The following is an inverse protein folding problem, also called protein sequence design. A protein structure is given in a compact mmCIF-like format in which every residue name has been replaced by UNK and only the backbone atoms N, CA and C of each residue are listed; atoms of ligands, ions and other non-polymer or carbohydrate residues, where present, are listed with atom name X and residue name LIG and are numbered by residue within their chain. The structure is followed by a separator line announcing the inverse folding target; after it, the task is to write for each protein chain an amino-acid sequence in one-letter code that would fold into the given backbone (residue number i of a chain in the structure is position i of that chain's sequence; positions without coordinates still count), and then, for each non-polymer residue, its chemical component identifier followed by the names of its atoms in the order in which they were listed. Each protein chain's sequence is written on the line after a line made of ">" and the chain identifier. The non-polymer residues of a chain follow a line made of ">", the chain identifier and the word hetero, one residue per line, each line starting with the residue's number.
data_IF_280801044398
#
_entry.id   IF_280801044398
#
_cell.length_a   1.000
_cell.length_b   1.000
_cell.length_c   1.000
_cell.angle_alpha   90.00
_cell.angle_beta   90.00
_cell.angle_gamma   90.00
#
_symmetry.space_group_name_H-M   'P 1'
#
loop_
_entity.id
_entity.type
_entity.pdbx_description
1 polymer ?
#
# COMPACT_ATOMS: atom_id res chain seq x y z
N UNK A 1 68.48 22.05 9.77
CA UNK A 1 67.53 20.85 9.34
C UNK A 1 66.28 20.87 9.97
N UNK A 2 65.32 21.44 9.28
CA UNK A 2 63.93 21.13 9.45
C UNK A 2 62.80 20.05 9.00
N UNK A 3 62.87 19.51 9.90
CA UNK A 3 62.17 18.08 9.17
C UNK A 3 60.61 18.45 9.37
N UNK A 4 59.85 18.47 8.29
CA UNK A 4 58.38 18.91 8.26
C UNK A 4 57.59 17.35 8.90
N UNK A 5 56.67 18.05 9.62
CA UNK A 5 55.74 16.44 9.97
C UNK A 5 54.50 16.68 9.27
N UNK A 6 54.89 15.79 8.27
CA UNK A 6 53.37 16.33 7.57
C UNK A 6 52.17 15.09 8.60
N UNK A 7 51.09 16.08 9.13
CA UNK A 7 50.00 15.29 9.70
C UNK A 7 48.97 15.20 8.78
N UNK A 8 48.94 13.67 8.41
CA UNK A 8 47.75 12.96 7.51
C UNK A 8 46.78 12.75 8.47
N UNK A 9 45.89 14.07 8.39
CA UNK A 9 44.42 13.84 8.57
C UNK A 9 43.91 12.78 8.32
N UNK A 10 43.57 11.45 8.25
CA UNK A 10 42.49 10.75 7.93
C UNK A 10 41.25 11.52 8.08
N UNK A 11 40.64 11.80 7.46
CA UNK A 11 39.08 11.76 7.32
C UNK A 11 38.53 10.71 7.31
N UNK A 12 38.20 10.15 8.28
CA UNK A 12 37.19 8.64 8.06
C UNK A 12 36.05 9.55 7.95
N UNK A 13 35.43 9.51 6.58
CA UNK A 13 34.33 9.55 5.77
C UNK A 13 33.60 8.03 6.44
N UNK A 14 32.41 8.08 7.76
CA UNK A 14 31.31 7.11 7.91
C UNK A 14 30.53 7.27 6.85
N UNK A 15 30.73 7.02 5.79
CA UNK A 15 29.47 6.61 4.79
C UNK A 15 28.65 5.51 6.40
N UNK A 16 27.53 6.53 6.50
CA UNK A 16 26.02 5.65 6.53
C UNK A 16 25.82 5.28 5.49
N UNK A 17 26.10 3.95 5.31
CA UNK A 17 25.28 3.18 4.45
C UNK A 17 23.61 2.43 5.28
N UNK A 18 22.82 3.43 4.56
CA UNK A 18 21.49 2.69 5.04
C UNK A 18 21.43 1.37 4.06
N UNK A 19 20.90 0.46 5.00
CA UNK A 19 21.26 -1.03 4.54
C UNK A 19 19.88 -0.72 3.41
N UNK A 20 20.10 -1.04 2.19
CA UNK A 20 19.21 -1.43 1.39
C UNK A 20 18.20 -2.55 1.82
N UNK A 21 16.77 -1.76 1.90
CA UNK A 21 15.35 -2.94 2.55
C UNK A 21 15.18 -3.78 1.06
N UNK A 22 15.12 -4.99 1.38
CA UNK A 22 14.76 -5.82 0.33
C UNK A 22 13.44 -5.40 0.05
N UNK A 23 13.34 -5.36 -1.35
CA UNK A 23 11.97 -5.43 -1.95
C UNK A 23 10.52 -5.81 -1.75
N UNK A 24 9.54 -5.57 -1.37
CA UNK A 24 8.71 -6.96 -1.39
C UNK A 24 8.04 -7.96 -2.45
N UNK A 25 7.74 -8.39 -2.14
CA UNK A 25 7.14 -9.69 -2.96
C UNK A 25 5.83 -9.57 -3.72
N UNK A 26 5.43 -10.18 -4.91
CA UNK A 26 4.56 -9.88 -5.58
C UNK A 26 3.80 -8.33 -6.23
N UNK A 27 2.68 -8.41 -6.38
CA UNK A 27 2.17 -7.35 -6.74
C UNK A 27 1.12 -7.01 -6.25
N UNK A 28 -0.13 -5.87 -6.02
CA UNK A 28 -1.35 -5.97 -6.35
C UNK A 28 -2.06 -4.73 -7.26
N UNK A 29 -3.25 -5.63 -7.74
CA UNK A 29 -4.46 -3.71 -7.82
C UNK A 29 -4.95 -3.95 -7.54
N UNK A 30 -5.65 -2.53 -6.99
CA UNK A 30 -7.10 -1.97 -6.63
C UNK A 30 -8.29 -1.68 -7.83
N UNK A 31 -9.01 -1.87 -7.69
CA UNK A 31 -9.92 -1.32 -8.59
C UNK A 31 -11.15 -0.70 -7.66
N UNK A 32 -10.93 1.00 -8.16
CA UNK A 32 -12.00 1.66 -7.62
C UNK A 32 -13.60 1.39 -8.02
N UNK A 33 -14.04 1.51 -7.27
CA UNK A 33 -15.45 1.46 -7.43
C UNK A 33 -16.75 2.50 -6.70
N UNK A 34 -17.74 3.12 -7.24
CA UNK A 34 -18.29 4.18 -6.57
C UNK A 34 -19.88 3.02 -6.00
N UNK A 35 -19.78 2.87 -4.85
CA UNK A 35 -21.07 2.26 -4.40
C UNK A 35 -21.87 2.79 -3.80
N UNK A 36 -23.07 3.12 -4.14
CA UNK A 36 -24.24 3.99 -3.55
C UNK A 36 -24.81 3.35 -2.35
N UNK A 37 -24.83 2.14 -1.84
CA UNK A 37 -24.85 1.12 -0.46
C UNK A 37 -23.67 0.50 -0.33
N UNK A 38 -22.48 0.69 -0.06
CA UNK A 38 -21.03 0.24 0.58
C UNK A 38 -21.84 -1.19 1.28
N UNK A 39 -22.65 -1.18 2.27
CA UNK A 39 -23.17 -2.34 2.70
C UNK A 39 -23.65 -3.54 2.40
N UNK A 40 -24.90 -3.42 1.15
CA UNK A 40 -25.18 -4.17 -0.04
C UNK A 40 -24.71 -4.55 -0.88
N UNK A 41 -23.20 -3.55 -1.30
CA UNK A 41 -22.29 -4.15 -2.02
C UNK A 41 -21.26 -5.51 -1.56
N UNK A 42 -20.86 -5.32 -0.04
CA UNK A 42 -20.46 -6.07 0.70
C UNK A 42 -20.69 -6.97 0.37
N UNK A 43 -22.23 -7.23 1.34
CA UNK A 43 -23.00 -8.39 1.34
C UNK A 43 -23.17 -9.12 0.03
N UNK A 44 -23.36 -8.82 -1.19
CA UNK A 44 -23.28 -9.18 -2.26
C UNK A 44 -22.14 -10.13 -2.53
N UNK A 45 -21.02 -9.56 -2.53
CA UNK A 45 -19.42 -9.79 -2.64
C UNK A 45 -19.38 -11.20 -1.53
N UNK A 46 -19.79 -11.00 -0.53
CA UNK A 46 -19.69 -12.07 0.63
C UNK A 46 -20.48 -13.07 -0.05
N UNK A 47 -21.80 -12.99 -0.57
CA UNK A 47 -22.60 -14.43 -0.91
C UNK A 47 -22.01 -14.64 -1.99
N UNK A 48 -21.18 -13.93 -2.67
CA UNK A 48 -20.60 -14.13 -4.61
C UNK A 48 -19.19 -14.03 -4.42
N UNK A 49 -18.43 -14.83 -2.87
CA UNK A 49 -17.17 -14.53 -3.11
C UNK A 49 -16.32 -15.26 -4.24
N UNK A 50 -16.85 -16.03 -5.09
CA UNK A 50 -15.90 -16.53 -6.26
C UNK A 50 -15.86 -15.16 -7.49
N UNK A 51 -16.30 -14.17 -7.20
CA UNK A 51 -16.56 -13.01 -8.16
C UNK A 51 -14.85 -12.00 -7.82
N UNK A 52 -14.56 -12.57 -6.21
CA UNK A 52 -13.04 -11.92 -5.77
C UNK A 52 -11.84 -12.76 -6.93
N UNK A 53 -12.35 -13.85 -7.17
CA UNK A 53 -11.08 -14.89 -7.80
C UNK A 53 -11.46 -15.29 -8.60
N UNK A 54 -12.56 -13.99 -9.18
CA UNK A 54 -12.74 -14.06 -11.16
C UNK A 54 -10.95 -14.21 -12.08
N UNK A 55 -9.97 -13.00 -11.27
CA UNK A 55 -9.31 -12.68 -12.00
C UNK A 55 -7.70 -13.54 -11.50
N UNK A 56 -7.99 -15.03 -11.06
CA UNK A 56 -7.10 -16.06 -11.01
C UNK A 56 -6.24 -14.99 -9.32
N UNK A 57 -6.57 -14.27 -8.50
CA UNK A 57 -5.28 -13.54 -7.82
C UNK A 57 -4.97 -14.68 -6.35
N UNK A 58 -4.32 -14.62 -5.78
CA UNK A 58 -3.33 -15.48 -4.61
C UNK A 58 -4.26 -15.29 -3.24
N UNK A 59 -4.64 -13.79 -3.64
CA UNK A 59 -5.72 -13.25 -2.12
C UNK A 59 -6.62 -11.75 -2.95
N UNK A 60 -7.82 -11.75 -2.88
CA UNK A 60 -8.35 -10.75 -2.69
C UNK A 60 -9.60 -10.38 -1.62
N UNK A 61 -9.51 -8.81 -1.77
CA UNK A 61 -10.62 -8.75 -0.68
C UNK A 61 -11.01 -7.27 -1.24
N UNK A 62 -11.69 -6.37 -0.12
CA UNK A 62 -12.59 -5.28 -0.04
C UNK A 62 -12.20 -4.33 0.97
N UNK A 63 -12.25 -3.33 0.32
CA UNK A 63 -11.77 -2.42 1.66
C UNK A 63 -12.95 -0.97 1.24
N UNK A 64 -13.76 -0.64 2.73
CA UNK A 64 -14.74 0.87 2.26
C UNK A 64 -13.70 2.13 3.15
N UNK A 65 -13.81 3.36 1.90
CA UNK A 65 -13.32 4.31 3.14
C UNK A 65 -14.22 4.71 3.61
N UNK A 66 -14.21 5.35 5.02
CA UNK A 66 -14.52 5.77 5.84
C UNK A 66 -13.96 7.15 5.97
N UNK A 67 -13.31 7.93 5.89
CA UNK A 67 -12.77 9.21 5.65
C UNK A 67 -12.02 9.52 4.72
N UNK A 68 -11.66 10.36 4.06
CA UNK A 68 -10.99 10.98 2.88
C UNK A 68 -11.44 10.51 1.71
N UNK A 69 -12.66 9.92 1.75
CA UNK A 69 -12.73 9.89 0.10
C UNK A 69 -13.26 10.60 -0.72
N UNK A 70 -12.44 10.63 -1.98
CA UNK A 70 -12.73 11.52 -3.14
C UNK A 70 -14.39 12.26 -3.63
N UNK A 71 -15.26 10.53 -3.18
CA UNK A 71 -16.91 10.73 -3.63
C UNK A 71 -17.77 9.71 -3.07
N UNK A 72 -18.91 9.97 -2.49
CA UNK A 72 -19.57 9.25 -1.22
C UNK A 72 -19.55 7.66 -1.99
N UNK A 73 -19.27 6.67 -1.36
CA UNK A 73 -19.53 5.41 -1.97
C UNK A 73 -18.35 4.60 -2.26
N UNK A 74 -17.38 5.83 -2.11
CA UNK A 74 -16.04 4.84 -2.83
C UNK A 74 -15.60 3.75 -1.73
N UNK A 75 -15.35 3.15 -2.75
CA UNK A 75 -14.13 1.96 -2.17
C UNK A 75 -13.85 0.66 -3.48
N UNK A 76 -13.05 -0.21 -2.83
CA UNK A 76 -12.03 -0.18 -3.67
C UNK A 76 -11.97 -2.09 -3.33
N UNK A 77 -12.08 -2.39 -4.78
CA UNK A 77 -11.81 -4.45 -4.52
C UNK A 77 -10.14 -4.30 -4.31
N UNK A 78 -9.61 -5.30 -3.97
CA UNK A 78 -7.96 -5.19 -4.30
C UNK A 78 -7.91 -6.79 -4.25
N UNK A 79 -6.45 -6.85 -5.32
CA UNK A 79 -5.97 -8.44 -6.15
C UNK A 79 -4.65 -8.53 -5.66
N UNK A 80 -4.27 -9.31 -4.72
CA UNK A 80 -2.59 -9.70 -4.57
C UNK A 80 -2.48 -11.10 -5.33
N UNK A 81 -1.27 -11.03 -6.12
CA UNK A 81 -0.52 -11.29 -6.98
C UNK A 81 1.09 -11.98 -6.50
N UNK A 82 1.12 -13.30 -7.09
CA UNK A 82 2.99 -13.49 -6.76
C UNK A 82 3.96 -12.62 -7.60
N UNK A 83 3.47 -12.04 -8.65
CA UNK A 83 4.64 -11.05 -9.25
C UNK A 83 3.57 -10.14 -10.35
N UNK A 84 4.46 -9.14 -10.69
CA UNK A 84 3.52 -8.32 -11.77
C UNK A 84 2.79 -8.78 -12.92
N UNK A 85 3.76 -10.26 -13.39
CA UNK A 85 3.53 -10.36 -14.92
C UNK A 85 1.90 -11.24 -14.39
N UNK A 86 1.73 -12.36 -13.59
CA UNK A 86 0.51 -12.06 -13.60
C UNK A 86 -0.48 -11.38 -13.22
N UNK A 87 -0.48 -10.37 -12.22
CA UNK A 87 -1.30 -8.90 -11.62
C UNK A 87 -1.30 -8.15 -13.54
N UNK A 88 -0.61 -8.29 -14.34
CA UNK A 88 -0.77 -7.55 -15.50
C UNK A 88 -1.56 -8.30 -15.91
N UNK A 89 -1.51 -9.34 -16.56
CA UNK A 89 -1.94 -10.78 -17.04
C UNK A 89 -3.32 -10.69 -16.95
N UNK A 90 -3.98 -10.79 -15.66
CA UNK A 90 -5.33 -11.19 -14.89
C UNK A 90 -5.82 -9.38 -15.03
N UNK A 91 -5.44 -8.47 -15.11
CA UNK A 91 -5.77 -7.77 -15.38
C UNK A 91 -6.46 -6.91 -16.94
N UNK A 92 -5.34 -7.47 -17.81
CA UNK A 92 -5.89 -7.19 -19.46
C UNK A 92 -6.94 -8.14 -19.78
N UNK A 93 -7.44 -9.15 -19.00
CA UNK A 93 -8.33 -9.78 -19.13
C UNK A 93 -9.78 -9.40 -18.25
N UNK A 94 -9.48 -8.44 -17.61
CA UNK A 94 -10.66 -7.86 -17.21
C UNK A 94 -11.34 -7.06 -17.33
N UNK A 95 -13.09 -7.09 -17.76
CA UNK A 95 -13.55 -6.47 -18.29
C UNK A 95 -14.65 -5.85 -17.07
N UNK A 96 -14.58 -4.72 -16.31
CA UNK A 96 -14.96 -4.67 -15.51
C UNK A 96 -16.98 -4.26 -15.80
N UNK A 97 -17.33 -4.16 -16.82
CA UNK A 97 -18.38 -4.10 -17.89
C UNK A 97 -19.24 -5.49 -18.36
N UNK A 98 -18.35 -6.48 -18.32
CA UNK A 98 -18.65 -7.90 -18.71
C UNK A 98 -19.48 -8.36 -17.41
N UNK A 99 -19.44 -7.71 -15.78
CA UNK A 99 -19.78 -8.45 -14.43
C UNK A 99 -21.87 -8.83 -14.97
N UNK A 100 -21.60 -9.19 -13.87
CA UNK A 100 -23.15 -9.81 -13.82
C UNK A 100 -24.52 -8.65 -13.65
N UNK A 101 -25.38 -8.58 -13.86
CA UNK A 101 -26.53 -6.96 -14.04
C UNK A 101 -26.62 -6.98 -12.72
N UNK A 102 -26.76 -7.90 -12.00
CA UNK A 102 -26.87 -7.77 -10.10
C UNK A 102 -25.76 -6.78 -9.66
N UNK A 103 -24.22 -6.92 -10.11
CA UNK A 103 -23.33 -6.41 -9.74
C UNK A 103 -23.22 -5.05 -10.07
N UNK A 104 -23.41 -4.64 -11.31
CA UNK A 104 -23.84 -3.53 -12.44
C UNK A 104 -24.49 -2.82 -11.14
N UNK A 105 -25.37 -3.34 -10.96
CA UNK A 105 -26.22 -2.01 -10.33
C UNK A 105 -26.03 -1.57 -8.96
N UNK A 106 -25.06 -2.59 -8.27
CA UNK A 106 -24.35 -2.14 -6.94
C UNK A 106 -23.22 -0.68 -6.77
N UNK A 107 -23.24 -0.63 -8.35
CA UNK A 107 -21.32 -0.34 -8.30
C UNK A 107 -21.60 0.51 -9.49
N UNK A 108 -20.41 1.66 -9.44
CA UNK A 108 -20.35 2.07 -11.14
C UNK A 108 -18.80 2.40 -11.09
N UNK A 109 -17.67 1.34 -12.35
CA UNK A 109 -16.35 1.43 -12.08
C UNK A 109 -16.11 3.09 -12.35
N UNK A 110 -14.86 3.09 -11.45
CA UNK A 110 -14.31 4.46 -11.46
C UNK A 110 -12.79 4.41 -12.40
N UNK A 111 -11.41 3.49 -11.61
CA UNK A 111 -10.45 3.19 -12.09
C UNK A 111 -9.89 2.40 -11.31
N UNK A 112 -8.67 1.94 -11.81
CA UNK A 112 -7.82 0.89 -11.53
C UNK A 112 -6.30 1.49 -11.12
N UNK A 113 -5.48 0.87 -10.60
CA UNK A 113 -4.04 1.06 -10.26
C UNK A 113 -3.67 -0.23 -10.15
N UNK A 114 -2.16 -0.11 -10.04
CA UNK A 114 -1.15 -1.26 -10.30
C UNK A 114 -0.20 -0.68 -9.31
N UNK A 115 0.19 -1.33 -8.04
CA UNK A 115 1.39 -1.16 -6.89
C UNK A 115 1.91 -2.79 -6.78
N UNK A 116 3.47 -2.11 -7.15
CA UNK A 116 4.37 -3.07 -6.53
C UNK A 116 4.58 -2.34 -5.15
N UNK A 117 5.21 -3.68 -4.19
CA UNK A 117 5.78 -3.46 -2.77
C UNK A 117 7.20 -3.21 -2.86
N UNK A 118 7.42 -2.11 -2.02
CA UNK A 118 8.49 -1.67 -1.87
C UNK A 118 9.80 -2.12 -0.81
N UNK A 119 8.95 -2.78 -0.13
CA UNK A 119 9.18 -3.37 1.00
C UNK A 119 8.52 -4.37 1.37
N UNK A 120 8.83 -5.60 2.24
CA UNK A 120 8.06 -6.68 2.72
C UNK A 120 6.66 -6.32 3.20
N UNK A 121 5.53 -6.86 3.03
CA UNK A 121 4.30 -6.07 4.03
C UNK A 121 3.22 -7.28 3.53
N UNK A 122 2.63 -7.53 5.19
CA UNK A 122 1.33 -9.22 5.60
C UNK A 122 0.48 -8.15 5.46
N UNK A 123 -0.31 -8.51 4.55
CA UNK A 123 -1.98 -8.16 4.42
C UNK A 123 -2.74 -9.04 5.35
N UNK A 124 -3.17 -8.52 6.65
CA UNK A 124 -3.77 -8.96 7.43
C UNK A 124 -5.39 -7.75 7.32
N UNK A 125 -6.39 -8.30 7.33
CA UNK A 125 -7.60 -7.64 7.77
C UNK A 125 -7.71 -6.97 9.15
N UNK A 126 -8.39 -6.01 8.78
CA UNK A 126 -8.10 -4.52 9.60
C UNK A 126 -8.14 -3.11 9.74
N UNK A 127 -7.90 -2.12 10.01
CA UNK A 127 -8.18 -0.78 9.86
C UNK A 127 -6.94 -0.31 9.22
N UNK A 128 -6.67 0.66 7.79
CA UNK A 128 -5.83 0.67 7.22
C UNK A 128 -6.54 2.43 7.24
N UNK A 129 -5.22 3.30 7.26
CA UNK A 129 -4.59 4.61 6.80
C UNK A 129 -3.77 4.64 5.48
N UNK A 130 -4.65 5.34 4.49
CA UNK A 130 -3.63 5.00 3.62
C UNK A 130 -3.00 6.98 3.23
N UNK A 131 -2.24 7.19 2.90
CA UNK A 131 -1.32 7.98 2.64
C UNK A 131 -0.58 7.91 1.09
N UNK A 132 -0.68 9.46 0.47
CA UNK A 132 0.36 9.31 -0.77
C UNK A 132 1.10 10.18 -0.44
N UNK A 133 1.94 10.16 -1.36
CA UNK A 133 2.86 10.73 -1.11
C UNK A 133 4.12 10.85 -2.12
N UNK A 134 4.44 12.37 -2.58
CA UNK A 134 5.64 12.04 -3.63
C UNK A 134 6.78 12.30 -3.29
N UNK A 135 7.71 11.25 -3.58
CA UNK A 135 8.96 11.12 -3.20
C UNK A 135 9.84 11.41 -4.27
N UNK A 136 11.30 12.28 -4.66
CA UNK A 136 11.97 12.06 -5.67
C UNK A 136 12.79 10.80 -5.79
N UNK A 137 12.48 10.60 -6.93
CA UNK A 137 13.09 9.18 -7.46
C UNK A 137 14.57 8.49 -6.51
N UNK A 138 15.34 9.63 -6.46
CA UNK A 138 16.83 9.35 -5.64
C UNK A 138 16.67 8.97 -4.47
N UNK A 139 15.39 9.92 -3.38
CA UNK A 139 14.92 9.89 -2.10
C UNK A 139 14.15 8.46 -1.92
N UNK A 140 13.51 7.49 -2.65
CA UNK A 140 12.38 6.59 -2.59
C UNK A 140 13.86 5.13 -2.11
N UNK A 141 14.72 5.61 -2.05
CA UNK A 141 15.48 4.28 -1.10
C UNK A 141 15.35 4.86 0.17
N UNK A 142 16.11 5.57 0.73
CA UNK A 142 16.11 6.39 1.48
C UNK A 142 14.34 6.52 2.85
N UNK A 143 13.74 6.86 1.67
CA UNK A 143 12.15 7.37 2.37
C UNK A 143 11.62 5.50 2.57
N UNK A 144 11.39 4.50 2.15
CA UNK A 144 11.42 2.70 1.91
C UNK A 144 12.43 2.84 3.67
N UNK A 145 13.46 2.77 3.61
CA UNK A 145 14.60 2.69 4.46
C UNK A 145 13.42 3.04 6.19
N UNK A 146 13.51 4.23 6.38
CA UNK A 146 12.92 5.43 6.89
C UNK A 146 11.43 4.69 7.71
N UNK A 147 10.98 4.12 6.76
CA UNK A 147 9.36 3.55 6.91
C UNK A 147 9.54 2.11 7.65
N UNK A 148 10.75 1.50 7.31
CA UNK A 148 10.85 0.59 7.69
C UNK A 148 11.29 0.52 8.87
N UNK A 149 12.32 1.31 9.31
CA UNK A 149 12.70 1.61 10.64
C UNK A 149 11.34 1.96 11.38
N UNK A 150 10.58 3.02 10.89
CA UNK A 150 9.14 3.01 12.02
C UNK A 150 8.85 2.13 12.55
N UNK A 151 8.39 1.41 11.34
CA UNK A 151 7.31 0.18 11.25
C UNK A 151 8.05 -0.39 12.74
N UNK A 152 9.71 -0.64 12.45
CA UNK A 152 9.94 -1.48 13.56
C UNK A 152 10.04 -0.89 14.59
N UNK A 153 9.60 0.68 15.23
CA UNK A 153 9.85 1.79 16.37
C UNK A 153 8.09 0.74 17.11
N UNK A 154 7.36 0.83 16.13
CA UNK A 154 6.14 0.65 16.44
C UNK A 154 5.72 -0.45 17.05
N UNK A 155 6.09 -1.73 16.49
CA UNK A 155 6.30 -3.17 16.62
C UNK A 155 6.45 -3.13 17.74
N UNK A 156 7.48 -2.50 18.59
CA UNK A 156 8.23 -2.94 19.87
C UNK A 156 6.62 -2.88 20.74
N UNK A 157 5.76 -1.61 20.79
CA UNK A 157 4.18 -1.92 21.78
C UNK A 157 2.79 -2.47 20.62
N UNK A 158 3.39 -2.35 19.27
CA UNK A 158 1.72 -2.85 18.53
C UNK A 158 2.52 -3.98 17.58
N UNK A 159 3.13 -5.35 17.89
CA UNK A 159 3.43 -6.36 17.63
C UNK A 159 2.64 -6.57 16.01
N UNK A 160 1.35 -6.34 15.72
CA UNK A 160 0.55 -6.81 14.50
C UNK A 160 0.15 -5.38 13.42
N UNK A 161 1.03 -4.41 14.21
CA UNK A 161 0.81 -3.25 13.21
C UNK A 161 1.76 -3.22 11.91
N UNK A 162 1.36 -3.18 10.75
CA UNK A 162 1.91 -3.58 9.64
C UNK A 162 1.98 -1.73 8.50
N UNK A 163 3.33 -1.80 8.43
CA UNK A 163 3.60 -0.77 7.43
C UNK A 163 4.29 -0.92 6.42
N UNK A 164 3.20 -0.95 5.24
CA UNK A 164 3.31 -1.19 3.42
C UNK A 164 3.80 0.10 3.12
N UNK A 165 4.68 0.21 2.03
CA UNK A 165 5.07 1.43 0.77
C UNK A 165 5.20 0.63 -0.23
N UNK A 166 4.19 1.26 -1.09
CA UNK A 166 3.81 0.71 -2.48
C UNK A 166 4.39 1.66 -3.51
N UNK A 167 4.65 1.30 -4.47
CA UNK A 167 4.80 2.64 -5.66
C UNK A 167 3.97 2.20 -6.74
N UNK A 168 2.90 3.04 -7.78
CA UNK A 168 1.89 2.76 -8.19
C UNK A 168 2.74 2.56 -10.12
N UNK A 169 1.94 2.12 -10.52
CA UNK A 169 2.26 1.42 -12.25
C UNK A 169 1.31 1.81 -13.17
N UNK A 170 1.57 2.53 -14.28
CA UNK A 170 0.14 2.65 -15.22
C UNK A 170 -0.57 3.50 -14.88
N UNK A 171 -0.35 4.86 -14.93
CA UNK A 171 -0.65 6.31 -14.86
C UNK A 171 -1.77 6.91 -13.92
N UNK A 172 -2.53 7.82 -14.63
CA UNK A 172 -3.86 7.95 -13.33
C UNK A 172 -3.12 8.75 -12.52
N UNK A 173 -4.00 9.36 -11.60
CA UNK A 173 -3.59 10.42 -10.73
C UNK A 173 -2.61 10.04 -9.72
N UNK A 174 -2.46 8.58 -9.61
CA UNK A 174 -1.79 8.12 -8.90
C UNK A 174 -0.51 7.74 -9.34
N UNK A 175 0.20 8.35 -10.51
CA UNK A 175 1.24 8.10 -11.41
C UNK A 175 2.58 9.34 -10.27
N UNK A 176 3.65 8.44 -10.41
CA UNK A 176 4.87 9.18 -9.56
C UNK A 176 4.11 9.40 -8.06
N UNK A 177 3.33 8.67 -7.12
CA UNK A 177 3.53 8.36 -6.01
C UNK A 177 3.79 7.06 -4.98
N UNK A 178 3.94 7.22 -3.89
CA UNK A 178 4.49 5.96 -3.19
C UNK A 178 2.99 5.81 -2.24
N UNK A 179 2.22 4.91 -2.19
CA UNK A 179 1.24 4.99 -1.14
C UNK A 179 1.76 4.44 0.10
N UNK A 180 1.54 4.48 1.06
CA UNK A 180 1.93 4.21 2.24
C UNK A 180 0.75 3.78 3.12
N UNK A 181 0.48 2.48 3.57
CA UNK A 181 -0.56 1.86 4.08
C UNK A 181 0.14 1.68 5.86
N UNK A 182 -0.76 1.96 6.11
CA UNK A 182 -0.49 1.83 8.23
C UNK A 182 -1.89 0.60 8.70
N UNK A 183 -1.46 -0.09 8.27
CA UNK A 183 -2.46 -1.63 9.05
C UNK A 183 -2.65 -1.66 10.31
N UNK A 184 -3.41 -1.26 11.41
CA UNK A 184 -4.09 -1.94 12.61
C UNK A 184 -5.11 -2.83 12.73
N UNK A 185 -5.17 -3.86 13.88
CA UNK A 185 -6.19 -4.31 13.89
C UNK A 185 -7.38 -3.73 13.81
N UNK A 186 -7.74 -2.61 14.49
CA UNK A 186 -9.34 -1.28 14.26
C UNK A 186 -8.74 -0.32 14.55
N UNK A 187 -9.78 0.34 14.43
CA UNK A 187 -9.68 2.34 14.43
C UNK A 187 -9.49 2.66 15.54
N UNK A 188 -9.62 1.77 16.88
CA UNK A 188 -9.29 2.65 18.04
C UNK A 188 -7.41 2.60 18.12
N UNK A 189 -6.88 1.07 17.78
CA UNK A 189 -6.12 0.96 17.86
C UNK A 189 -5.34 2.24 17.00
N UNK A 190 -5.68 2.37 15.48
CA UNK A 190 -4.85 3.43 14.88
C UNK A 190 -4.76 4.48 15.42
N UNK A 191 -5.98 4.87 16.07
CA UNK A 191 -6.22 6.13 16.71
C UNK A 191 -4.93 6.64 17.55
N UNK A 192 -5.17 5.32 18.36
CA UNK A 192 -4.47 5.10 20.14
C UNK A 192 -2.85 5.66 19.52
N UNK A 193 -1.96 5.00 18.13
CA UNK A 193 -0.96 4.99 17.50
C UNK A 193 -0.78 6.58 17.49
N UNK A 194 -1.47 7.24 16.71
CA UNK A 194 -1.98 9.19 16.00
C UNK A 194 -1.69 9.19 17.95
N UNK A 195 -2.54 9.37 18.75
CA UNK A 195 -2.25 9.75 19.79
C UNK A 195 -0.87 9.94 20.29
N UNK A 196 -0.53 8.86 20.72
CA UNK A 196 1.32 8.49 20.44
C UNK A 196 2.31 9.19 20.23
N UNK A 197 2.12 9.24 18.71
CA UNK A 197 2.70 9.96 18.21
C UNK A 197 2.96 11.43 18.33
N UNK A 198 1.80 12.31 18.44
CA UNK A 198 1.30 13.39 19.10
C UNK A 198 2.00 14.37 20.14
N UNK A 199 1.94 13.16 21.57
CA UNK A 199 1.83 13.26 22.61
C UNK A 199 3.61 12.90 23.07
N UNK A 200 4.35 12.96 21.93
CA UNK A 200 5.93 12.80 22.25
C UNK A 200 6.56 11.49 22.44
#
# INVERSE_FOLDING_TARGET
>A
IMKHLYLLLMLVITSISFGQVAPGDGAFTTFHVKAENPNEYIDFLKKNSQLLGAQNPDVAGTCVTRSGNRYMGEMFVWSAYGNMEDAMENANSFDPYSSPRALQKLRTPMYSSFWKPLKPFVLNPGFERVTRVVVQPEDVQEYVATMAALETAIKKTNPDFELGVFQSFGGGEHENTLMVRGLARSAGEHGSLVDQFFAG
#
